data_IF_047114678862
#
_entry.id   IF_047114678862
#
_cell.length_a   1.000
_cell.length_b   1.000
_cell.length_c   1.000
_cell.angle_alpha   90.00
_cell.angle_beta   90.00
_cell.angle_gamma   90.00
#
_symmetry.space_group_name_H-M   'P 1'
#
loop_
_entity.id
_entity.type
_entity.pdbx_description
1 polymer ?
#
# COMPACT_ATOMS: atom_id res chain seq x y z
N UNK A 1 -0.58 27.94 -10.67
CA UNK A 1 -0.22 27.17 -12.02
C UNK A 1 -0.99 26.83 -12.48
N UNK A 2 -1.93 27.31 -13.59
CA UNK A 2 -2.70 26.24 -14.71
C UNK A 2 -2.22 24.96 -15.45
N UNK A 3 -2.85 23.99 -14.50
CA UNK A 3 -2.05 22.27 -14.54
C UNK A 3 -3.24 21.70 -15.24
N UNK A 4 -4.49 22.22 -16.05
CA UNK A 4 -5.39 21.32 -16.41
C UNK A 4 -5.14 20.93 -17.89
N UNK A 5 -4.63 22.04 -18.59
CA UNK A 5 -3.61 21.56 -20.00
C UNK A 5 -2.69 20.16 -20.05
N UNK A 6 -2.70 19.81 -18.78
CA UNK A 6 -1.72 18.71 -18.75
C UNK A 6 -2.75 17.84 -18.04
N UNK A 7 -3.07 17.84 -16.80
CA UNK A 7 -4.59 16.66 -16.43
C UNK A 7 -4.88 16.18 -17.65
N UNK A 8 -5.88 16.77 -18.52
CA UNK A 8 -6.45 16.29 -19.82
C UNK A 8 -6.16 15.32 -21.02
N UNK A 9 -4.51 15.61 -20.50
CA UNK A 9 -3.66 14.58 -21.40
C UNK A 9 -3.08 13.20 -20.41
N UNK A 10 -3.57 13.18 -19.46
CA UNK A 10 -3.43 11.94 -18.59
C UNK A 10 -4.55 10.82 -18.79
N UNK A 11 -3.98 9.73 -18.92
CA UNK A 11 -4.69 8.61 -18.53
C UNK A 11 -5.38 8.09 -16.89
N UNK A 12 -6.16 7.71 -16.76
CA UNK A 12 -7.19 7.96 -15.80
C UNK A 12 -6.94 6.46 -15.19
N UNK A 13 -6.95 5.84 -16.11
CA UNK A 13 -6.88 3.89 -15.94
C UNK A 13 -6.23 3.41 -14.98
N UNK A 14 -6.70 1.81 -14.73
CA UNK A 14 -5.39 0.95 -14.19
C UNK A 14 -3.92 0.81 -14.90
N UNK A 15 -2.81 1.22 -14.94
CA UNK A 15 -1.82 0.55 -15.45
C UNK A 15 -1.28 -0.31 -15.15
N UNK A 16 -1.54 -1.91 -15.61
CA UNK A 16 -1.18 -3.36 -15.01
C UNK A 16 -0.63 -3.63 -16.28
N UNK A 17 1.13 -3.99 -16.54
CA UNK A 17 1.34 -5.02 -17.41
C UNK A 17 1.87 -4.06 -18.73
N UNK A 18 2.14 -2.48 -18.27
CA UNK A 18 2.36 -1.64 -19.46
C UNK A 18 1.37 -1.34 -20.50
N UNK A 19 0.15 -1.53 -19.86
CA UNK A 19 -1.14 -0.76 -20.37
C UNK A 19 -2.20 -0.54 -19.36
N UNK A 20 -2.75 0.75 -20.21
CA UNK A 20 -4.04 1.36 -19.54
C UNK A 20 -5.19 0.23 -20.03
N UNK A 21 -5.42 0.33 -18.39
CA UNK A 21 -6.93 -0.93 -18.46
C UNK A 21 -8.04 -0.42 -17.30
N UNK A 22 -9.06 -0.57 -17.71
CA UNK A 22 -10.18 -0.25 -16.72
C UNK A 22 -10.26 -1.35 -15.61
N UNK A 23 -10.94 -0.85 -14.26
CA UNK A 23 -11.25 -0.97 -13.30
C UNK A 23 -12.10 -2.44 -13.35
N UNK A 24 -12.17 -3.19 -13.07
CA UNK A 24 -12.71 -4.28 -13.12
C UNK A 24 -14.25 -4.27 -12.00
N UNK A 25 -14.94 -3.40 -11.98
CA UNK A 25 -16.17 -2.43 -11.15
C UNK A 25 -15.96 -1.03 -11.30
N UNK A 26 -15.27 -0.56 -12.17
CA UNK A 26 -15.14 0.84 -12.44
C UNK A 26 -15.00 1.57 -11.56
N UNK A 27 -14.46 1.22 -10.19
CA UNK A 27 -13.87 2.35 -9.03
C UNK A 27 -13.00 3.36 -9.05
N UNK A 28 -13.55 4.36 -8.45
CA UNK A 28 -12.41 5.48 -8.53
C UNK A 28 -12.16 5.81 -7.32
N UNK A 29 -10.99 6.70 -7.39
CA UNK A 29 -10.48 7.38 -5.82
C UNK A 29 -10.15 9.16 -6.80
N UNK A 30 -10.71 10.23 -5.43
CA UNK A 30 -10.29 11.37 -5.71
C UNK A 30 -9.15 11.77 -5.60
N UNK A 31 -8.34 12.20 -6.35
CA UNK A 31 -7.10 12.55 -5.98
C UNK A 31 -6.61 14.32 -5.73
N UNK A 32 -6.45 14.65 -4.02
CA UNK A 32 -7.20 15.61 -3.68
C UNK A 32 -5.54 16.45 -3.68
N UNK A 33 -5.81 17.67 -4.24
CA UNK A 33 -4.08 18.64 -3.37
C UNK A 33 -3.98 18.80 -1.87
N UNK A 34 -3.04 18.22 -1.27
CA UNK A 34 -2.69 17.81 -0.16
C UNK A 34 -2.55 19.24 0.70
N UNK A 35 -2.12 20.49 -0.14
CA UNK A 35 -1.70 21.83 0.45
C UNK A 35 -3.24 22.50 0.17
N UNK A 36 -3.99 22.48 -0.42
CA UNK A 36 -5.29 23.28 -0.17
C UNK A 36 -6.70 22.69 -0.41
N UNK A 37 -6.59 21.38 -0.55
CA UNK A 37 -7.84 20.65 -0.54
C UNK A 37 -8.57 20.36 -1.66
N UNK A 38 -8.15 21.02 -2.91
CA UNK A 38 -9.00 21.28 -4.08
C UNK A 38 -8.61 20.00 -4.95
N UNK A 39 -10.04 19.63 -5.42
CA UNK A 39 -9.88 18.03 -6.55
C UNK A 39 -9.23 18.71 -7.68
N UNK A 40 -8.35 17.47 -7.85
CA UNK A 40 -6.92 17.84 -8.64
C UNK A 40 -7.77 16.78 -10.12
N UNK A 41 -7.83 15.54 -9.71
CA UNK A 41 -9.18 14.47 -10.78
C UNK A 41 -9.22 13.58 -10.03
N UNK A 42 -10.09 12.53 -10.61
CA UNK A 42 -10.25 11.38 -10.34
C UNK A 42 -9.54 10.10 -11.02
N UNK A 43 -9.23 9.49 -10.61
CA UNK A 43 -8.72 8.18 -11.12
C UNK A 43 -9.28 6.67 -10.58
N UNK A 44 -8.95 5.64 -11.69
CA UNK A 44 -10.01 4.12 -11.60
C UNK A 44 -8.45 3.94 -10.27
N UNK A 45 -9.19 2.65 -9.48
CA UNK A 45 -8.51 2.00 -8.50
C UNK A 45 -8.81 0.45 -8.08
N UNK A 46 -7.82 -0.17 -8.30
CA UNK A 46 -7.78 -1.64 -8.02
C UNK A 46 -8.56 -2.58 -6.47
N UNK A 47 -8.58 -1.06 -6.00
CA UNK A 47 -8.72 -1.50 -4.37
C UNK A 47 -10.00 -0.57 -3.58
N UNK A 48 -9.77 -0.87 -2.48
CA UNK A 48 -11.14 0.49 -1.81
C UNK A 48 -10.05 1.21 -0.87
N UNK A 49 -10.44 2.94 -0.72
CA UNK A 49 -10.14 3.76 0.33
C UNK A 49 -10.34 2.92 1.92
N UNK A 50 -9.43 2.72 2.55
CA UNK A 50 -9.78 2.23 4.25
C UNK A 50 -10.44 3.61 5.10
N UNK A 51 -11.41 3.23 5.44
CA UNK A 51 -11.90 4.24 6.26
C UNK A 51 -11.00 4.87 7.64
N UNK A 52 -10.80 5.78 7.83
CA UNK A 52 -10.07 6.76 8.63
C UNK A 52 -9.29 7.87 8.20
N UNK A 53 -8.33 8.30 9.27
CA UNK A 53 -7.20 9.49 8.95
C UNK A 53 -6.50 9.08 8.26
N UNK A 54 -6.11 9.86 6.89
CA UNK A 54 -4.97 9.15 5.48
C UNK A 54 -5.35 9.28 4.45
N UNK A 55 -4.59 8.47 3.62
CA UNK A 55 -5.17 7.81 2.40
C UNK A 55 -4.50 5.99 2.31
N UNK A 56 -5.20 5.73 3.00
CA UNK A 56 -4.54 4.26 3.03
C UNK A 56 -5.45 3.71 2.24
N UNK A 57 -4.93 2.90 1.23
CA UNK A 57 -6.14 2.01 0.40
C UNK A 57 -5.63 0.22 0.51
N UNK A 58 -6.74 -0.83 0.56
CA UNK A 58 -6.18 -1.89 0.62
C UNK A 58 -5.63 -2.52 -0.69
N UNK A 59 -4.67 -3.18 -0.29
CA UNK A 59 -3.56 -3.07 -0.96
C UNK A 59 -3.79 -3.69 -2.60
N UNK A 60 -3.33 -2.67 -3.67
CA UNK A 60 -3.44 -3.75 -5.20
C UNK A 60 -2.48 -4.22 -4.91
N UNK A 61 -2.50 -5.65 -5.21
CA UNK A 61 -1.72 -6.54 -4.60
C UNK A 61 -0.20 -6.76 -6.56
N UNK A 62 0.11 -6.58 -6.00
CA UNK A 62 1.32 -6.11 -7.18
C UNK A 62 2.04 -7.78 -7.04
N UNK A 63 1.83 -8.27 -8.54
CA UNK A 63 3.49 -9.48 -8.36
C UNK A 63 4.03 -9.31 -9.31
N UNK A 64 5.68 -9.76 -9.07
CA UNK A 64 6.74 -9.90 -9.53
C UNK A 64 7.34 -8.21 -9.27
N UNK A 65 7.98 -7.94 -8.28
CA UNK A 65 8.23 -6.95 -8.12
C UNK A 65 9.96 -7.04 -7.60
N UNK A 66 11.07 -7.18 -8.32
CA UNK A 66 12.22 -6.99 -7.34
C UNK A 66 12.54 -5.72 -7.16
N UNK A 67 13.37 -5.66 -5.94
CA UNK A 67 13.84 -4.46 -5.15
C UNK A 67 12.96 -2.97 -4.62
N UNK A 68 12.03 -3.95 -3.70
CA UNK A 68 11.67 -3.13 -2.17
C UNK A 68 11.94 -4.11 -1.30
N UNK A 69 12.98 -5.08 -1.42
CA UNK A 69 13.51 -5.32 -0.17
C UNK A 69 14.28 -4.24 0.78
N UNK A 70 13.57 -3.44 1.58
CA UNK A 70 14.26 -2.55 2.53
C UNK A 70 14.30 -3.43 3.38
N UNK A 71 15.69 -3.65 3.96
CA UNK A 71 15.63 -4.91 5.51
C UNK A 71 14.74 -4.37 6.78
N UNK A 72 14.72 -2.86 7.01
CA UNK A 72 14.09 -2.62 7.67
C UNK A 72 12.79 -2.13 7.59
N UNK A 73 12.33 -2.24 6.81
CA UNK A 73 10.60 -2.50 6.26
C UNK A 73 10.07 -3.46 6.36
N UNK A 74 8.93 -3.81 7.36
CA UNK A 74 8.03 -4.86 7.58
C UNK A 74 7.60 -5.09 6.16
N UNK A 75 7.38 -6.25 5.72
CA UNK A 75 6.40 -6.76 4.14
C UNK A 75 6.51 -8.39 4.90
N UNK A 76 4.95 -8.08 4.79
CA UNK A 76 3.85 -9.19 5.11
C UNK A 76 2.70 -9.62 4.39
N UNK A 77 2.40 -11.00 4.07
CA UNK A 77 1.33 -11.09 3.80
C UNK A 77 -0.15 -11.35 4.64
N UNK A 78 -1.07 -11.08 3.68
CA UNK A 78 -2.34 -12.05 4.91
C UNK A 78 -2.90 -13.19 4.33
N UNK A 79 -3.92 -13.90 4.85
CA UNK A 79 -4.58 -14.81 3.80
C UNK A 79 -3.77 -15.52 3.03
N UNK A 80 -4.61 -15.93 1.96
CA UNK A 80 -4.00 -16.61 0.76
C UNK A 80 -2.22 -16.15 0.68
N UNK A 81 -1.41 -15.05 0.70
CA UNK A 81 -0.05 -14.83 0.53
C UNK A 81 0.55 -14.91 2.12
N UNK A 82 0.03 -15.87 2.72
CA UNK A 82 0.95 -16.28 4.25
C UNK A 82 0.33 -15.41 5.53
N UNK A 83 0.93 -15.66 6.51
CA UNK A 83 0.79 -14.71 7.47
C UNK A 83 2.15 -14.43 8.52
N UNK A 84 2.08 -13.29 8.64
CA UNK A 84 3.53 -12.91 9.34
C UNK A 84 4.42 -11.81 8.40
N UNK A 85 5.27 -11.38 8.76
CA UNK A 85 6.08 -10.04 8.03
C UNK A 85 7.43 -10.66 8.10
N UNK A 86 8.23 -10.19 7.22
CA UNK A 86 9.61 -10.26 6.85
C UNK A 86 10.53 -8.86 7.30
N UNK A 87 11.53 -8.72 7.71
CA UNK A 87 12.43 -7.39 7.57
C UNK A 87 11.46 -6.76 8.95
N UNK A 88 12.26 -5.69 8.77
CA UNK A 88 12.43 -4.36 10.06
C UNK A 88 12.68 -5.94 11.72
N UNK A 89 12.33 -4.68 12.66
CA UNK A 89 12.54 -5.37 13.37
C UNK A 89 11.71 -6.79 14.12
N UNK A 90 10.39 -6.46 13.06
CA UNK A 90 9.13 -7.58 13.66
C UNK A 90 9.37 -8.83 13.07
N UNK A 91 10.20 -8.91 12.09
CA UNK A 91 10.71 -10.13 11.18
C UNK A 91 11.42 -11.13 11.99
N UNK A 92 12.65 -10.31 12.67
CA UNK A 92 13.52 -11.20 13.47
C UNK A 92 12.88 -11.46 14.76
N UNK A 93 12.14 -10.95 15.37
CA UNK A 93 10.83 -11.46 16.49
C UNK A 93 10.31 -12.91 16.33
N UNK A 94 9.65 -12.80 15.36
CA UNK A 94 9.39 -14.43 14.94
C UNK A 94 10.34 -15.17 15.16
N UNK A 95 11.46 -15.36 14.74
CA UNK A 95 12.38 -16.48 14.99
C UNK A 95 13.09 -16.47 16.43
N UNK A 96 12.81 -15.59 17.42
CA UNK A 96 12.61 -15.94 19.06
C UNK A 96 12.24 -16.52 19.39
N UNK A 97 12.44 -17.27 20.54
CA UNK A 97 11.29 -18.10 21.55
C UNK A 97 11.22 -17.30 22.98
N UNK A 98 10.80 -16.42 23.72
CA UNK A 98 10.57 -15.76 24.66
C UNK A 98 10.16 -17.07 25.94
N UNK A 99 11.77 -16.85 26.26
CA UNK A 99 11.74 -18.26 27.89
C UNK A 99 11.80 -16.32 28.82
N UNK A 100 10.73 -17.88 29.70
CA UNK A 100 10.53 -16.99 30.71
C UNK A 100 12.00 -17.26 32.09
N UNK A 101 12.54 -16.84 33.07
CA UNK A 101 13.36 -16.74 33.73
C UNK A 101 12.99 -16.29 35.28
N UNK A 102 12.78 -17.20 36.13
CA UNK A 102 12.28 -16.62 37.48
C UNK A 102 13.68 -17.11 38.33
N UNK A 103 14.23 -16.26 38.88
CA UNK A 103 15.30 -16.80 39.39
C UNK A 103 14.71 -16.03 41.51
N UNK A 104 15.14 -17.77 42.15
CA UNK A 104 14.71 -17.11 43.68
C UNK A 104 15.39 -16.00 43.99
N UNK A 105 14.46 -14.84 45.16
CA UNK A 105 14.86 -13.78 45.28
C UNK A 105 16.05 -14.84 47.07
N UNK A 106 17.02 -14.03 47.32
CA UNK A 106 18.40 -14.61 48.16
C UNK A 106 17.56 -14.28 49.92
#
# INVERSE_FOLDING_TARGET
MDITPIIDKLDTGLFINGQWREAEGGKTIDVINPATGDLITTVLTGGSKIEGKGFFYTPTAMTDVPLVSNPAAPFGGVKKSGLGCEGGSVGIEEFLEIRYVALPRA
#
